data_IF_897139832681
#
_entry.id   IF_897139832681
#
_cell.length_a   1.000
_cell.length_b   1.000
_cell.length_c   1.000
_cell.angle_alpha   90.00
_cell.angle_beta   90.00
_cell.angle_gamma   90.00
#
_symmetry.space_group_name_H-M   'P 1'
#
loop_
_entity.id
_entity.type
_entity.pdbx_description
1 polymer ?
#
# COMPACT_ATOMS: atom_id res chain seq x y z
N UNK A 1 13.44 0.00 -10.22
CA UNK A 1 13.47 1.82 -10.14
C UNK A 1 13.47 2.01 -8.87
N UNK A 2 14.44 2.92 -7.95
CA UNK A 2 14.53 2.94 -6.32
C UNK A 2 13.93 4.77 -6.26
N UNK A 3 12.96 4.15 -5.71
CA UNK A 3 11.79 4.98 -5.02
C UNK A 3 12.21 5.57 -3.06
N UNK A 4 11.44 6.67 -3.26
CA UNK A 4 12.05 6.88 -1.26
C UNK A 4 10.14 7.69 -1.37
N UNK A 5 9.80 7.02 -0.25
CA UNK A 5 8.60 7.59 0.19
C UNK A 5 8.79 8.69 1.67
N UNK A 6 8.23 9.81 1.30
CA UNK A 6 8.69 10.58 2.57
C UNK A 6 7.24 10.97 3.03
N UNK A 7 7.26 10.87 4.52
CA UNK A 7 6.14 11.69 5.15
C UNK A 7 6.57 12.40 6.23
N UNK A 8 5.83 13.72 5.88
CA UNK A 8 5.96 14.74 6.73
C UNK A 8 4.40 15.03 7.36
N UNK A 9 4.18 16.13 8.21
CA UNK A 9 2.90 16.33 8.98
C UNK A 9 2.61 18.02 8.59
N UNK A 10 3.45 18.70 7.65
CA UNK A 10 4.07 20.33 7.03
C UNK A 10 3.64 20.42 6.12
N UNK A 11 2.38 21.08 5.28
CA UNK A 11 2.75 21.46 4.21
C UNK A 11 3.55 22.51 3.46
N UNK A 12 4.83 23.17 4.39
CA UNK A 12 5.86 23.65 4.12
C UNK A 12 6.68 22.69 3.95
N UNK A 13 7.04 21.97 4.35
CA UNK A 13 8.15 20.81 3.95
C UNK A 13 8.05 20.44 3.21
N UNK A 14 6.97 19.77 2.57
CA UNK A 14 6.45 18.96 1.74
C UNK A 14 6.95 19.99 0.26
N UNK A 15 6.40 21.53 0.58
CA UNK A 15 7.15 22.44 -0.91
C UNK A 15 8.26 22.38 -0.67
N UNK A 16 9.16 22.47 0.60
CA UNK A 16 10.37 22.56 0.38
C UNK A 16 11.31 21.55 -0.71
N UNK A 17 10.64 20.14 0.10
CA UNK A 17 11.11 18.92 -0.43
C UNK A 17 10.99 19.00 -1.83
N UNK A 18 9.90 19.37 -2.41
CA UNK A 18 9.41 19.25 -4.06
C UNK A 18 10.49 20.36 -4.73
N UNK A 19 10.46 21.33 -4.06
CA UNK A 19 11.17 22.66 -5.43
C UNK A 19 12.85 22.42 -5.22
N UNK A 20 13.64 21.25 -3.88
CA UNK A 20 14.34 20.86 -3.71
C UNK A 20 14.74 19.46 -4.91
N UNK A 21 14.02 18.49 -4.90
CA UNK A 21 13.92 17.44 -6.10
C UNK A 21 14.22 18.16 -7.50
N UNK A 22 13.22 19.15 -7.38
CA UNK A 22 13.16 19.83 -8.83
C UNK A 22 14.46 20.08 -9.01
N UNK A 23 15.00 21.15 -8.49
CA UNK A 23 15.69 21.50 -8.51
C UNK A 23 17.24 20.77 -8.74
N UNK A 24 17.48 19.78 -8.27
CA UNK A 24 17.81 18.08 -8.00
C UNK A 24 17.82 17.03 -9.55
N UNK A 25 17.13 17.83 -10.95
CA UNK A 25 16.46 16.86 -11.79
C UNK A 25 15.77 15.91 -11.48
N UNK A 26 15.26 15.02 -10.15
CA UNK A 26 14.69 14.32 -9.64
C UNK A 26 12.95 14.77 -9.80
N UNK A 27 12.28 13.40 -10.34
CA UNK A 27 11.25 13.52 -10.22
C UNK A 27 10.23 12.74 -9.15
N UNK A 28 9.63 14.33 -8.77
CA UNK A 28 8.79 14.20 -7.54
C UNK A 28 7.18 13.89 -7.47
N UNK A 29 6.43 13.40 -7.04
CA UNK A 29 4.80 13.07 -6.81
C UNK A 29 4.53 13.22 -5.65
N UNK A 30 3.19 14.00 -5.66
CA UNK A 30 2.62 14.30 -4.39
C UNK A 30 1.53 12.89 -4.22
N UNK A 31 1.67 12.09 -3.42
CA UNK A 31 0.29 10.71 -3.46
C UNK A 31 -0.99 11.09 -2.62
N UNK A 32 -1.53 11.27 -3.15
CA UNK A 32 -3.17 11.02 -2.81
C UNK A 32 -3.81 9.94 -1.55
N UNK A 33 -4.70 10.27 -1.38
CA UNK A 33 -5.01 9.24 0.19
C UNK A 33 -5.09 7.95 -0.31
N UNK A 34 -5.59 7.97 -1.44
CA UNK A 34 -5.84 6.51 -2.59
C UNK A 34 -5.07 5.61 -2.98
N UNK A 35 -4.10 6.85 -3.12
CA UNK A 35 -2.79 6.25 -3.79
C UNK A 35 -1.99 5.66 -2.32
N UNK A 36 -2.03 6.12 -1.12
CA UNK A 36 -1.07 5.58 -0.41
C UNK A 36 -1.62 4.47 0.22
N UNK A 37 -2.67 4.01 -0.06
CA UNK A 37 -3.41 2.99 0.76
C UNK A 37 -3.26 2.09 -0.39
N UNK A 38 -3.21 1.95 -1.99
CA UNK A 38 -2.80 1.58 -2.96
C UNK A 38 -1.35 0.77 -3.04
N UNK A 39 -0.53 1.93 -2.42
CA UNK A 39 0.99 1.57 -2.36
C UNK A 39 0.81 0.77 -0.99
N UNK A 40 0.38 1.08 -0.11
CA UNK A 40 0.47 0.33 1.39
C UNK A 40 0.18 -1.51 1.19
N UNK A 41 -1.01 -1.62 0.70
CA UNK A 41 -1.56 -2.69 -0.23
C UNK A 41 -0.71 -3.60 -0.77
N UNK A 42 0.18 -2.90 -2.01
CA UNK A 42 0.81 -3.39 -2.72
C UNK A 42 2.31 -3.58 -1.93
N UNK A 43 2.19 -2.98 -0.50
CA UNK A 43 3.60 -3.40 0.39
C UNK A 43 3.37 -4.67 0.78
N UNK A 44 2.21 -4.64 1.55
CA UNK A 44 1.81 -5.91 2.29
C UNK A 44 1.52 -7.21 1.40
N UNK A 45 1.44 -6.68 -0.03
CA UNK A 45 1.45 -8.22 -0.44
C UNK A 45 2.89 -8.45 -0.73
N UNK A 46 3.48 -7.64 -1.35
CA UNK A 46 4.84 -7.84 -1.40
C UNK A 46 5.85 -8.82 -0.20
N UNK A 47 5.32 -7.83 1.02
CA UNK A 47 5.90 -8.37 2.17
C UNK A 47 5.36 -9.51 2.75
N UNK A 48 4.45 -10.09 2.36
CA UNK A 48 3.91 -11.53 2.49
C UNK A 48 4.78 -12.69 2.73
N UNK A 49 4.55 -13.58 3.67
CA UNK A 49 5.36 -14.81 3.66
C UNK A 49 4.18 -15.64 3.01
N UNK A 50 5.18 -16.64 2.05
CA UNK A 50 4.20 -17.10 0.90
C UNK A 50 3.94 -18.41 1.52
N UNK A 51 4.63 -19.15 2.71
CA UNK A 51 3.81 -19.51 3.77
C UNK A 51 2.52 -19.53 4.03
N UNK A 52 2.42 -18.46 4.76
CA UNK A 52 1.03 -17.60 5.01
C UNK A 52 -0.19 -17.67 4.27
N UNK A 53 0.20 -17.88 2.96
CA UNK A 53 -1.25 -18.07 1.78
C UNK A 53 -1.68 -19.34 2.09
N UNK A 54 -2.95 -18.57 2.00
CA UNK A 54 -4.55 -20.33 2.12
C UNK A 54 -3.98 -20.61 0.61
N UNK A 55 -4.68 -21.91 0.48
CA UNK A 55 -4.56 -22.62 -0.21
C UNK A 55 -5.86 -22.74 -0.56
N UNK A 56 -5.88 -22.93 -1.79
CA UNK A 56 -7.45 -22.76 -2.90
C UNK A 56 -8.34 -23.59 -1.99
N UNK A 57 -8.12 -24.65 -1.19
CA UNK A 57 -8.92 -25.61 -0.37
C UNK A 57 -9.65 -25.03 0.57
N UNK A 58 -8.40 -23.82 1.11
CA UNK A 58 -8.71 -23.28 2.21
C UNK A 58 -9.86 -22.53 2.69
N UNK A 59 -9.35 -21.90 1.30
CA UNK A 59 -10.03 -20.32 1.24
C UNK A 59 -11.29 -20.74 0.66
N UNK A 60 -11.76 -21.73 -0.03
CA UNK A 60 -13.47 -22.62 -0.75
C UNK A 60 -13.82 -23.01 0.76
N UNK A 61 -13.13 -23.34 1.34
CA UNK A 61 -14.56 -23.59 2.77
C UNK A 61 -13.98 -22.48 3.88
N UNK A 62 -13.17 -21.67 3.83
CA UNK A 62 -13.24 -20.65 4.86
C UNK A 62 -14.46 -19.66 4.01
N UNK A 63 -14.99 -19.07 2.77
CA UNK A 63 -16.15 -18.36 2.49
C UNK A 63 -17.36 -19.48 2.68
N UNK A 64 -17.49 -20.93 2.46
CA UNK A 64 -18.59 -21.50 2.45
C UNK A 64 -18.67 -21.87 4.19
N UNK A 65 -17.87 -21.75 5.46
CA UNK A 65 -18.64 -21.53 6.25
C UNK A 65 -18.80 -20.13 6.81
N UNK A 66 -18.50 -18.67 6.28
CA UNK A 66 -18.94 -17.83 6.33
C UNK A 66 -20.15 -17.38 5.75
N UNK A 67 -20.42 -18.30 4.64
CA UNK A 67 -21.97 -18.02 4.11
C UNK A 67 -22.71 -19.26 4.88
N UNK A 68 -21.98 -19.95 5.80
CA UNK A 68 -23.76 -20.57 6.92
C UNK A 68 -23.63 -19.81 7.74
N UNK A 69 -22.75 -18.90 8.39
CA UNK A 69 -22.84 -18.35 9.63
C UNK A 69 -23.70 -17.06 9.56
N UNK A 70 -23.84 -16.45 8.26
CA UNK A 70 -24.30 -15.42 7.62
C UNK A 70 -25.90 -15.42 7.64
N UNK A 71 -26.53 -17.06 7.88
CA UNK A 71 -27.64 -17.54 7.46
C UNK A 71 -28.69 -17.50 8.31
N UNK A 72 -28.53 -16.66 9.44
CA UNK A 72 -29.27 -16.33 10.72
C UNK A 72 -29.95 -15.39 10.42
#
# INVERSE_FOLDING_TARGET
MNSIIIHTDSDSDLSLLKQLAKKMGLSSHVVSGSEKEDIGLALAIEENDSADNLTREEAVSYYQALKNENKL
#
